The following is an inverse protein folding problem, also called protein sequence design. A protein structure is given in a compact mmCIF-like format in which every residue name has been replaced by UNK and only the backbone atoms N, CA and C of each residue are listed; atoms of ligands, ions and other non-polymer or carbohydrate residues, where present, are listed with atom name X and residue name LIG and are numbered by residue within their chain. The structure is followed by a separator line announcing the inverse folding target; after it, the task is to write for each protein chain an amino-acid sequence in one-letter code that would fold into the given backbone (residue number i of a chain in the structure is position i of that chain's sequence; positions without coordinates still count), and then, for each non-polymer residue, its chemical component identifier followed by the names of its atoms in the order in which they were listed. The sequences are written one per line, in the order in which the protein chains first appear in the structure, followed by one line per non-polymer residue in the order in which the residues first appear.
data_IF_509239800832
#
_entry.id   IF_509239800832
#
_cell.length_a   1.000
_cell.length_b   1.000
_cell.length_c   1.000
_cell.angle_alpha   90.00
_cell.angle_beta   90.00
_cell.angle_gamma   90.00
#
_symmetry.space_group_name_H-M   'P 1'
#
loop_
_entity.id
_entity.type
_entity.pdbx_description
1 polymer ?
#
# COMPACT_ATOMS: atom_id res chain seq x y z
N UNK A 1 -14.90 -10.50 3.29
CA UNK A 1 -14.08 -10.00 3.49
C UNK A 1 -14.07 -8.50 3.39
N UNK A 2 -13.74 -6.90 4.07
CA UNK A 2 -13.50 -5.87 3.63
C UNK A 2 -12.49 -5.79 2.50
N UNK A 3 -12.56 -4.96 1.23
CA UNK A 3 -11.75 -5.28 0.34
C UNK A 3 -9.98 -4.43 1.00
N UNK A 4 -9.03 -4.93 0.50
CA UNK A 4 -8.13 -3.84 0.97
C UNK A 4 -7.31 -3.38 -0.21
N UNK A 5 -7.02 -2.08 -0.15
CA UNK A 5 -6.49 -1.03 -0.51
C UNK A 5 -4.94 -0.50 -0.40
N UNK A 6 -3.90 -0.94 -1.02
CA UNK A 6 -2.04 -0.13 -0.85
C UNK A 6 -2.17 0.95 -1.82
N UNK A 7 -2.03 1.50 -0.40
CA UNK A 7 -1.49 2.79 -0.97
C UNK A 7 -0.30 3.49 -0.81
N UNK A 8 0.72 3.79 -1.81
CA UNK A 8 2.46 4.10 -1.68
C UNK A 8 2.58 5.21 -2.44
N UNK A 9 2.11 6.60 -2.39
CA UNK A 9 2.30 7.16 -3.07
C UNK A 9 3.84 8.49 -3.21
N UNK A 10 4.11 9.39 -3.62
CA UNK A 10 5.25 10.19 -3.96
C UNK A 10 4.30 11.71 -3.68
N UNK A 11 3.36 11.76 -4.80
CA UNK A 11 2.69 13.37 -5.07
C UNK A 11 1.71 12.66 -4.03
N UNK A 12 1.30 13.27 -3.06
CA UNK A 12 -0.21 13.47 -1.72
C UNK A 12 -1.39 14.07 -2.60
N UNK A 13 -1.72 14.72 -3.83
CA UNK A 13 -2.24 15.46 -3.85
C UNK A 13 -3.55 14.54 -4.40
N UNK A 14 -4.40 15.15 -3.38
CA UNK A 14 -5.71 14.72 -3.29
C UNK A 14 -6.09 13.10 -2.44
N UNK A 15 -4.68 12.55 -2.18
CA UNK A 15 -4.88 11.48 -1.45
C UNK A 15 -5.75 11.12 -0.09
N UNK A 16 -5.72 12.11 0.69
CA UNK A 16 -6.55 12.10 1.66
C UNK A 16 -8.39 11.97 1.53
N UNK A 17 -8.70 12.89 0.44
CA UNK A 17 -10.02 12.80 -0.10
C UNK A 17 -10.49 11.22 -0.78
N UNK A 18 -9.41 10.79 -1.40
CA UNK A 18 -9.70 9.21 -2.20
C UNK A 18 -9.95 8.42 -0.78
N UNK A 19 -8.79 8.21 0.09
CA UNK A 19 -8.31 7.69 1.04
C UNK A 19 -9.72 7.50 1.75
N UNK A 20 -10.35 8.76 2.42
CA UNK A 20 -11.43 9.23 3.22
C UNK A 20 -12.47 8.16 2.19
N UNK A 21 -12.91 8.39 0.99
CA UNK A 21 -13.64 8.06 0.36
C UNK A 21 -14.14 6.18 0.61
N UNK A 22 -12.74 5.63 -0.11
CA UNK A 22 -12.59 4.21 -0.09
C UNK A 22 -12.59 3.46 1.67
N UNK A 23 -12.52 4.58 2.63
CA UNK A 23 -12.59 3.53 3.56
C UNK A 23 -14.29 3.88 4.35
N UNK A 24 -14.58 4.78 4.52
CA UNK A 24 -16.03 5.71 4.99
C UNK A 24 -16.98 4.98 3.86
N UNK A 25 -16.81 5.27 2.67
CA UNK A 25 -18.04 5.01 1.90
C UNK A 25 -17.39 3.10 1.00
N UNK A 26 -17.17 2.92 1.16
CA UNK A 26 -16.75 1.22 -0.24
C UNK A 26 -15.76 0.62 1.16
N UNK A 27 -15.88 1.07 2.31
CA UNK A 27 -15.04 -0.35 3.77
C UNK A 27 -14.05 -0.41 3.09
N UNK A 28 -13.26 -0.05 2.47
CA UNK A 28 -11.75 -0.71 2.54
C UNK A 28 -11.02 -0.70 3.67
N UNK A 29 -10.15 -1.64 4.00
CA UNK A 29 -8.75 -1.60 4.55
C UNK A 29 -7.68 -0.66 4.10
N UNK A 30 -7.04 0.08 4.43
CA UNK A 30 -6.27 0.66 3.83
C UNK A 30 -4.63 -0.08 4.20
N UNK A 31 -4.22 -0.40 3.43
CA UNK A 31 -2.51 -0.49 3.53
C UNK A 31 -1.48 0.50 2.94
N UNK A 32 -0.48 1.26 3.97
CA UNK A 32 -0.31 2.51 3.44
C UNK A 32 1.40 2.28 3.55
N UNK A 33 2.73 3.06 2.98
CA UNK A 33 3.68 2.90 3.44
C UNK A 33 3.98 4.35 4.05
N UNK A 34 5.22 4.16 4.67
CA UNK A 34 4.97 4.71 5.70
C UNK A 34 5.01 6.70 6.00
N UNK A 35 5.68 7.34 5.23
CA UNK A 35 5.25 8.87 4.39
C UNK A 35 3.99 9.02 4.18
N UNK A 36 3.22 7.70 3.20
CA UNK A 36 1.53 7.85 3.26
C UNK A 36 0.74 7.43 4.15
N UNK A 37 0.68 7.08 5.32
CA UNK A 37 0.54 6.51 6.13
C UNK A 37 0.09 7.41 7.24
N UNK A 38 1.46 7.78 6.92
CA UNK A 38 1.60 9.16 8.36
C UNK A 38 0.60 10.65 8.28
N UNK A 39 0.71 11.20 6.93
CA UNK A 39 -0.48 12.46 6.00
C UNK A 39 -1.93 11.98 6.57
N UNK A 40 -2.24 10.62 6.09
CA UNK A 40 -3.57 9.84 6.35
C UNK A 40 -3.92 10.07 7.91
N UNK A 41 -3.24 9.54 8.79
CA UNK A 41 -3.29 9.51 9.99
C UNK A 41 -3.76 11.03 10.28
N UNK A 42 -2.57 11.80 10.27
CA UNK A 42 -2.67 13.31 10.57
C UNK A 42 -3.72 14.65 10.15
N UNK A 43 -3.76 14.01 9.11
CA UNK A 43 -4.69 14.89 8.45
C UNK A 43 -6.08 14.56 7.91
N UNK A 44 -6.31 13.11 7.78
CA UNK A 44 -7.57 12.86 7.63
C UNK A 44 -8.81 11.93 8.53
N UNK A 45 -7.42 11.73 9.71
CA UNK A 45 -7.75 10.86 11.01
C UNK A 45 -8.02 9.59 10.88
N UNK A 46 -7.70 9.25 9.34
CA UNK A 46 -7.79 8.15 8.71
C UNK A 46 -7.39 6.75 9.73
N UNK A 47 -8.12 5.46 10.01
CA UNK A 47 -7.26 4.29 10.51
C UNK A 47 -6.41 3.45 9.10
N UNK A 48 -5.48 3.70 9.77
CA UNK A 48 -4.61 2.56 8.41
C UNK A 48 -3.55 2.02 9.17
N UNK A 49 -3.24 0.35 8.42
CA UNK A 49 -1.90 -0.44 8.43
C UNK A 49 -0.93 0.18 7.66
N UNK A 50 0.12 -0.35 8.67
CA UNK A 50 1.64 0.83 7.86
C UNK A 50 2.16 -0.99 7.16
N UNK A 51 2.65 -0.67 6.04
CA UNK A 51 3.26 -2.41 5.01
C UNK A 51 4.20 -2.77 6.53
N UNK A 52 4.87 -2.18 7.03
CA UNK A 52 5.41 -2.86 8.04
C UNK A 52 4.42 -4.36 9.10
N UNK A 53 3.63 -3.33 9.63
CA UNK A 53 2.47 -4.01 10.41
C UNK A 53 2.24 -5.71 9.19
N UNK A 54 1.64 -4.99 7.91
CA UNK A 54 1.02 -6.21 7.02
C UNK A 54 2.14 -7.27 7.05
N UNK A 55 3.20 -6.86 6.77
CA UNK A 55 4.15 -8.05 6.41
C UNK A 55 5.33 -8.42 7.25
N UNK A 56 4.86 -7.80 8.74
CA UNK A 56 5.61 -8.30 9.69
C UNK A 56 7.10 -7.84 9.46
N UNK A 57 7.46 -7.30 8.88
CA UNK A 57 9.14 -7.34 8.21
C UNK A 57 9.39 -6.22 8.63
N UNK A 58 11.20 -5.97 9.03
CA UNK A 58 11.16 -4.94 9.94
C UNK A 58 11.91 -4.19 8.67
N UNK A 59 11.96 -2.84 9.03
CA UNK A 59 12.42 -1.75 7.96
C UNK A 59 14.26 -2.10 7.87
N UNK A 60 14.23 -1.83 6.85
CA UNK A 60 15.55 -2.25 6.36
C UNK A 60 15.96 -1.35 5.23
N UNK A 61 17.08 -0.68 5.36
CA UNK A 61 17.63 -0.27 4.33
C UNK A 61 17.09 1.36 3.83
N UNK A 62 16.94 2.30 5.02
CA UNK A 62 16.11 2.69 5.12
C UNK A 62 14.35 2.64 4.51
N UNK A 63 14.20 1.89 4.45
CA UNK A 63 12.64 1.24 3.26
C UNK A 63 12.39 1.11 2.63
N UNK A 64 13.78 1.09 1.64
CA UNK A 64 14.06 0.23 0.04
C UNK A 64 13.50 -0.73 -0.20
N UNK A 65 13.13 -1.51 0.55
CA UNK A 65 12.87 -3.39 0.72
C UNK A 65 11.49 -3.43 1.03
N UNK A 66 10.57 -2.83 1.52
CA UNK A 66 9.33 -2.52 3.04
C UNK A 66 8.44 -3.23 1.83
N UNK A 67 8.26 -3.34 0.67
CA UNK A 67 7.37 -3.88 -0.43
C UNK A 67 7.70 -4.61 -1.00
N UNK A 68 8.91 -5.00 -1.39
CA UNK A 68 9.43 -6.01 -1.58
C UNK A 68 9.24 -7.78 -1.36
N UNK A 69 7.51 -7.53 -0.46
CA UNK A 69 7.79 -8.82 0.08
C UNK A 69 6.57 -9.83 -0.34
N UNK A 70 6.28 -11.12 -0.35
CA UNK A 70 5.34 -11.84 -0.62
C UNK A 70 4.12 -11.93 -0.15
N UNK A 71 3.86 -10.93 0.72
CA UNK A 71 2.31 -10.92 1.30
C UNK A 71 1.84 -9.80 0.51
N UNK A 72 2.83 -8.78 -0.15
CA UNK A 72 2.68 -7.55 -0.55
C UNK A 72 1.99 -8.28 -2.29
N UNK A 73 2.96 -8.77 -2.44
CA UNK A 73 3.23 -9.27 -4.02
C UNK A 73 2.15 -10.67 -4.54
N UNK A 74 2.13 -11.14 -3.61
CA UNK A 74 0.97 -12.21 -3.43
C UNK A 74 -0.26 -12.10 -3.43
N UNK A 75 -0.58 -11.12 -2.43
CA UNK A 75 -2.10 -10.40 -2.39
C UNK A 75 -2.17 -9.70 -3.58
N UNK A 76 -0.90 -9.14 -4.86
CA UNK A 76 -1.74 -8.42 -6.43
C UNK A 76 -1.64 -9.19 -7.05
N UNK A 77 -0.93 -10.45 -7.63
CA UNK A 77 -0.53 -11.35 -8.27
C UNK A 77 -1.65 -12.74 -8.63
N UNK A 78 -2.48 -12.96 -7.08
CA UNK A 78 -2.98 -13.81 -7.07
C UNK A 78 -4.24 -13.98 -8.14
N UNK A 79 -4.04 -14.57 -9.02
CA UNK A 79 -5.30 -15.29 -10.16
C UNK A 79 -6.62 -15.53 -9.39
N UNK A 80 -7.57 -14.47 -8.79
CA UNK A 80 -8.22 -15.33 -8.51
C UNK A 80 -9.50 -16.00 -8.55
N UNK A 81 -8.98 -16.44 -10.12
CA UNK A 81 -9.85 -17.57 -10.97
C UNK A 81 -9.62 -18.81 -11.01
N UNK A 82 -8.36 -18.68 -10.35
CA UNK A 82 -7.65 -20.43 -9.99
C UNK A 82 -7.33 -20.62 -8.40
N UNK A 83 -8.35 -21.29 -8.36
CA UNK A 83 -8.82 -22.17 -6.63
C UNK A 83 -7.35 -22.39 -6.23
N UNK A 84 -6.01 -23.13 -6.82
CA UNK A 84 -4.82 -23.15 -6.65
C UNK A 84 -4.10 -21.88 -5.87
N UNK A 85 -4.70 -20.91 -5.94
CA UNK A 85 -3.41 -19.65 -5.97
C UNK A 85 -4.26 -18.86 -4.77
N UNK A 86 -5.62 -19.56 -4.66
CA UNK A 86 -6.27 -19.05 -3.49
C UNK A 86 -6.46 -19.69 -2.38
N UNK A 87 -5.89 -20.89 -2.47
CA UNK A 87 -5.47 -21.51 -1.69
C UNK A 87 -3.73 -21.21 -0.80
N UNK A 88 -2.97 -20.87 -1.81
CA UNK A 88 -2.13 -20.62 -1.56
C UNK A 88 -2.06 -19.07 -0.54
N UNK A 89 -2.56 -18.28 -1.47
CA UNK A 89 -2.98 -17.29 0.04
C UNK A 89 -3.80 -17.37 1.02
N UNK A 90 -4.21 -18.44 1.61
CA UNK A 90 -5.03 -18.87 2.68
C UNK A 90 -4.48 -19.72 3.42
N UNK A 91 -3.05 -20.48 2.84
CA UNK A 91 -2.11 -21.10 3.88
C UNK A 91 -0.64 -20.36 3.89
N UNK A 92 -0.87 -19.59 3.45
CA UNK A 92 -0.18 -18.29 4.00
C UNK A 92 -0.49 -17.21 4.76
N UNK A 93 -1.59 -17.07 4.88
CA UNK A 93 -2.24 -16.19 5.73
C UNK A 93 -2.26 -14.74 4.93
N UNK A 94 -1.86 -14.41 3.55
CA UNK A 94 -1.99 -13.80 2.67
C UNK A 94 -2.85 -12.77 1.61
N UNK A 95 -3.59 -12.27 2.60
CA UNK A 95 -5.27 -11.11 2.43
C UNK A 95 -5.01 -10.95 0.61
N UNK A 96 -5.83 -10.93 0.08
CA UNK A 96 -5.84 -10.14 -1.55
C UNK A 96 -5.76 -8.76 -1.24
N UNK A 97 -4.96 -8.14 -2.58
CA UNK A 97 -5.13 -6.70 -2.39
C UNK A 97 -6.31 -6.32 -3.52
N UNK A 98 -6.92 -5.83 -3.66
CA UNK A 98 -8.27 -5.21 -4.22
C UNK A 98 -7.85 -3.71 -5.54
N UNK A 99 -7.35 -3.19 -4.45
CA UNK A 99 -6.63 -1.68 -5.17
C UNK A 99 -5.33 -1.51 -4.80
N UNK A 100 -4.52 -0.84 -5.97
CA UNK A 100 -3.51 -0.39 -6.09
C UNK A 100 -3.05 1.21 -6.26
N UNK A 101 -3.01 2.30 -5.83
CA UNK A 101 -2.54 3.77 -5.72
C UNK A 101 -1.21 3.81 -5.43
N UNK A 102 -0.47 3.56 -6.54
CA UNK A 102 0.75 4.44 -6.64
C UNK A 102 1.19 5.47 -7.66
N UNK A 103 2.27 6.29 -7.06
CA UNK A 103 2.57 6.99 -8.13
C UNK A 103 4.26 7.19 -8.03
N UNK A 104 4.79 7.49 -8.50
CA UNK A 104 6.38 7.60 -8.51
C UNK A 104 7.47 8.74 -8.24
N UNK A 105 8.04 8.79 -8.32
CA UNK A 105 9.13 9.64 -7.54
C UNK A 105 9.75 10.49 -8.96
N UNK A 106 9.67 11.72 -8.84
CA UNK A 106 10.16 12.56 -10.45
C UNK A 106 11.42 12.69 -10.67
N UNK A 107 11.55 11.03 -11.27
CA UNK A 107 12.53 11.51 -11.76
C UNK A 107 13.40 12.20 -12.24
N UNK A 108 12.58 12.76 -13.27
CA UNK A 108 12.92 13.89 -14.31
C UNK A 108 13.47 15.00 -13.67
N UNK A 109 12.45 15.58 -12.51
CA UNK A 109 12.75 16.84 -12.10
C UNK A 109 13.80 16.93 -11.00
N UNK A 110 14.33 15.08 -10.55
CA UNK A 110 15.01 15.62 -9.62
C UNK A 110 16.66 15.26 -10.05
N UNK A 111 16.74 14.71 -11.37
CA UNK A 111 17.85 14.83 -11.89
C UNK A 111 18.63 16.27 -12.60
N UNK A 112 17.25 17.06 -12.69
CA UNK A 112 17.31 18.27 -13.62
C UNK A 112 17.60 19.42 -12.39
N UNK A 113 17.28 18.83 -10.75
CA UNK A 113 18.01 19.61 -9.95
C UNK A 113 19.53 19.83 -9.64
N UNK A 114 20.20 20.66 -10.11
CA UNK A 114 21.57 20.57 -10.13
C UNK A 114 22.06 20.46 -8.30
N UNK A 115 21.37 20.27 -7.37
CA UNK A 115 21.61 20.48 -6.52
C UNK A 115 21.20 19.37 -4.93
N UNK A 116 20.60 17.93 -6.00
CA UNK A 116 20.46 16.68 -5.44
C UNK A 116 21.48 16.25 -6.09
#
# INVERSE_FOLDING_TARGET
MAPTALLSVFDKTGLAHLATTLQQRHGFQLVCSGGTAQLLREEAGLTVTAVADHTGAPELLNGRVKTLHPHIHGGILADRHKPEHLEDLQRQGIPPIDLVVVNLYPFESTVADATV
#
